data_IF_266059153648
#
_entry.id   IF_266059153648
#
_cell.length_a   1.000
_cell.length_b   1.000
_cell.length_c   1.000
_cell.angle_alpha   90.00
_cell.angle_beta   90.00
_cell.angle_gamma   90.00
#
_symmetry.space_group_name_H-M   'P 1'
#
loop_
_entity.id
_entity.type
_entity.pdbx_description
1 polymer ?
#
# COMPACT_ATOMS: atom_id res chain seq x y z
N UNK A 1 -6.67 -21.47 16.85
CA UNK A 1 -5.03 -22.04 16.89
C UNK A 1 -4.07 -21.16 17.22
N UNK A 2 -3.13 -21.12 17.86
CA UNK A 2 -1.77 -19.90 18.25
C UNK A 2 -0.53 -20.03 16.91
N UNK A 3 -0.48 -21.43 17.00
CA UNK A 3 0.64 -22.35 15.90
C UNK A 3 0.54 -23.47 14.80
N UNK A 4 -0.27 -23.15 13.92
CA UNK A 4 -0.08 -24.25 13.18
C UNK A 4 0.85 -24.94 12.24
N UNK A 5 1.75 -23.68 11.92
CA UNK A 5 2.87 -24.55 11.00
C UNK A 5 4.07 -25.40 12.31
N UNK A 6 3.77 -25.64 13.20
CA UNK A 6 4.40 -26.50 14.35
C UNK A 6 3.14 -27.86 14.83
N UNK A 7 2.69 -27.85 14.34
CA UNK A 7 1.71 -29.10 14.65
C UNK A 7 1.11 -30.27 13.49
N UNK A 8 0.53 -31.09 13.99
CA UNK A 8 0.51 -32.62 13.18
C UNK A 8 -0.48 -31.84 12.34
N UNK A 9 -0.35 -32.01 11.42
CA UNK A 9 -2.22 -32.07 10.07
C UNK A 9 -3.35 -32.56 10.77
N UNK A 10 -3.10 -33.60 11.19
CA UNK A 10 -4.58 -34.45 11.89
C UNK A 10 -5.02 -33.41 13.27
N UNK A 11 -4.74 -32.04 14.09
CA UNK A 11 -4.71 -31.34 15.34
C UNK A 11 -4.98 -30.36 14.07
N UNK A 12 -4.71 -30.14 13.14
CA UNK A 12 -4.89 -29.01 12.50
C UNK A 12 -6.37 -28.80 11.82
N UNK A 13 -6.53 -30.20 11.27
CA UNK A 13 -7.77 -30.59 10.45
C UNK A 13 -8.61 -30.53 11.66
N UNK A 14 -8.59 -30.98 12.75
CA UNK A 14 -9.49 -31.43 13.68
C UNK A 14 -9.77 -29.78 14.49
N UNK A 15 -8.72 -28.94 14.93
CA UNK A 15 -8.75 -27.60 15.42
C UNK A 15 -9.66 -26.40 14.65
N UNK A 16 -9.35 -26.79 13.00
CA UNK A 16 -10.22 -25.69 12.20
C UNK A 16 -11.40 -26.55 11.47
N UNK A 17 -11.90 -27.50 12.52
CA UNK A 17 -13.05 -28.81 11.91
C UNK A 17 -13.25 -28.86 9.89
N UNK A 18 -12.04 -29.33 9.99
CA UNK A 18 -12.28 -28.96 8.29
C UNK A 18 -12.12 -30.57 8.21
N UNK A 19 -12.81 -30.81 6.52
CA UNK A 19 -12.92 -32.13 6.18
C UNK A 19 -11.23 -32.80 5.12
N UNK A 20 -10.41 -33.51 5.27
CA UNK A 20 -8.98 -33.59 4.77
C UNK A 20 -9.08 -34.06 3.21
N UNK A 21 -10.44 -34.47 2.85
CA UNK A 21 -10.99 -34.98 1.23
C UNK A 21 -12.28 -34.04 0.85
N UNK A 22 -13.08 -33.35 1.40
CA UNK A 22 -14.28 -32.41 0.88
C UNK A 22 -14.20 -31.21 1.40
N UNK A 23 -12.97 -30.82 2.33
CA UNK A 23 -12.61 -29.26 2.70
C UNK A 23 -14.11 -29.13 3.24
N UNK A 24 -13.83 -27.53 3.57
CA UNK A 24 -15.31 -26.68 4.21
C UNK A 24 -16.50 -27.09 3.69
N UNK A 25 -17.77 -26.97 3.96
CA UNK A 25 -18.93 -26.81 3.62
C UNK A 25 -19.08 -25.38 3.02
N UNK A 26 -19.70 -25.07 1.63
CA UNK A 26 -20.25 -23.32 1.41
C UNK A 26 -20.67 -22.51 2.53
N UNK A 27 -21.81 -23.31 3.34
CA UNK A 27 -21.88 -22.59 4.51
C UNK A 27 -21.45 -22.53 5.74
N UNK A 28 -20.30 -23.57 5.67
CA UNK A 28 -19.37 -22.90 6.78
C UNK A 28 -17.96 -22.11 6.64
N UNK A 29 -17.85 -21.89 5.40
CA UNK A 29 -17.49 -20.79 4.85
C UNK A 29 -17.47 -19.57 4.62
N UNK A 30 -19.01 -19.44 3.94
CA UNK A 30 -19.53 -17.70 4.47
C UNK A 30 -19.91 -17.82 5.70
N UNK A 31 -20.25 -18.65 6.71
CA UNK A 31 -19.95 -18.14 8.57
C UNK A 31 -18.75 -17.52 8.55
N UNK A 32 -17.81 -18.21 7.91
CA UNK A 32 -16.27 -17.86 8.48
C UNK A 32 -15.97 -16.79 8.04
N UNK A 33 -16.68 -16.50 6.51
CA UNK A 33 -16.15 -14.99 6.32
C UNK A 33 -16.80 -13.85 6.93
N UNK A 34 -18.00 -14.15 7.37
CA UNK A 34 -18.76 -13.40 8.10
C UNK A 34 -17.85 -12.70 9.19
N UNK A 35 -17.37 -13.86 9.87
CA UNK A 35 -16.81 -13.97 11.25
C UNK A 35 -15.34 -13.32 11.28
N UNK A 36 -14.61 -13.40 10.24
CA UNK A 36 -13.16 -13.50 10.06
C UNK A 36 -13.15 -12.33 8.74
N UNK A 37 -13.61 -12.30 7.97
CA UNK A 37 -13.99 -11.02 7.04
C UNK A 37 -12.65 -11.56 5.75
N UNK A 38 -13.15 -10.63 4.82
CA UNK A 38 -12.12 -10.98 3.68
C UNK A 38 -10.85 -11.22 3.84
N UNK A 39 -10.27 -12.40 3.40
CA UNK A 39 -8.86 -12.70 3.37
C UNK A 39 -8.25 -10.93 2.15
N UNK A 40 -8.40 -10.08 2.83
CA UNK A 40 -7.64 -8.71 2.12
C UNK A 40 -6.85 -8.41 3.31
N UNK A 41 -5.44 -7.60 2.93
CA UNK A 41 -4.85 -6.80 3.67
C UNK A 41 -5.42 -5.35 3.40
N UNK A 42 -4.96 -4.82 4.61
CA UNK A 42 -6.20 -3.42 4.79
C UNK A 42 -5.55 -2.40 3.99
N UNK A 43 -6.46 -1.93 2.71
CA UNK A 43 -6.06 -0.78 1.80
C UNK A 43 -5.20 -0.05 2.32
N UNK A 44 -3.95 0.45 2.40
CA UNK A 44 -3.90 1.71 2.86
C UNK A 44 -4.31 3.02 2.14
N UNK A 45 -4.53 3.68 2.72
CA UNK A 45 -5.15 5.35 1.74
C UNK A 45 -4.60 5.09 0.62
N UNK A 46 -5.94 5.88 -0.11
CA UNK A 46 -5.18 6.27 -1.84
C UNK A 46 -4.25 7.07 -1.13
N UNK A 47 -3.11 7.28 -1.57
CA UNK A 47 -1.80 8.39 -1.79
C UNK A 47 -2.54 9.41 -2.85
N UNK A 48 -2.57 10.50 -2.72
CA UNK A 48 -3.04 11.81 -3.18
C UNK A 48 -1.82 12.42 -3.77
N UNK A 49 -2.11 13.42 -4.44
CA UNK A 49 -0.95 14.17 -4.69
C UNK A 49 -0.60 15.42 -3.66
N UNK A 50 -1.47 15.58 -2.83
CA UNK A 50 -1.10 16.54 -1.96
C UNK A 50 -0.93 15.80 -0.78
N UNK A 51 -1.03 14.49 -0.66
CA UNK A 51 -0.67 14.29 0.28
C UNK A 51 1.29 13.34 0.08
N UNK A 52 1.80 13.62 -0.83
CA UNK A 52 2.85 13.28 -1.49
C UNK A 52 3.97 15.02 -1.54
N UNK A 53 3.05 16.06 -2.07
CA UNK A 53 3.60 16.77 -1.73
C UNK A 53 3.59 17.18 0.08
N UNK A 54 2.59 17.42 0.86
CA UNK A 54 3.18 17.90 1.84
C UNK A 54 4.35 16.50 2.64
N UNK A 55 4.88 15.58 2.13
CA UNK A 55 5.86 14.62 2.51
C UNK A 55 7.28 15.29 2.16
N UNK A 56 7.23 15.89 0.74
CA UNK A 56 7.67 16.50 0.18
C UNK A 56 8.44 17.60 0.74
N UNK A 57 7.84 18.57 0.97
CA UNK A 57 8.08 20.02 1.58
C UNK A 57 8.84 19.74 2.99
N UNK A 58 8.30 18.41 3.61
CA UNK A 58 8.88 18.34 5.14
C UNK A 58 10.23 17.53 4.63
N UNK A 59 10.51 17.37 3.71
CA UNK A 59 11.76 16.66 3.16
C UNK A 59 13.52 17.77 3.57
N UNK A 60 14.06 17.55 4.20
CA UNK A 60 15.12 17.88 4.87
C UNK A 60 15.54 19.50 3.57
N UNK A 61 16.18 19.00 2.60
CA UNK A 61 17.30 19.40 1.75
C UNK A 61 15.93 20.40 0.94
N UNK A 62 14.66 20.16 0.46
CA UNK A 62 13.55 21.15 0.10
C UNK A 62 13.60 22.12 1.33
N UNK A 63 13.33 21.91 2.57
CA UNK A 63 13.53 23.06 3.23
C UNK A 63 14.66 23.71 3.33
N UNK A 64 15.92 23.21 3.46
CA UNK A 64 16.96 23.98 3.08
C UNK A 64 17.33 24.95 1.82
N UNK A 65 16.49 24.57 0.69
CA UNK A 65 16.49 25.38 -0.59
C UNK A 65 15.48 26.25 -0.19
N UNK A 66 14.04 26.21 0.55
CA UNK A 66 13.36 27.08 0.89
C UNK A 66 13.45 28.62 2.04
N UNK A 67 14.84 27.93 2.38
CA UNK A 67 15.64 28.70 3.54
C UNK A 67 16.89 29.39 2.97
N UNK A 68 17.35 28.83 1.91
CA UNK A 68 18.25 30.03 0.86
C UNK A 68 17.50 30.98 -0.23
N UNK A 69 16.30 30.43 -0.40
CA UNK A 69 15.84 31.17 -1.39
C UNK A 69 15.02 32.59 -0.30
N UNK A 70 14.86 31.87 0.59
CA UNK A 70 14.44 33.35 1.73
C UNK A 70 15.55 34.41 1.67
N UNK A 71 16.24 34.03 2.11
CA UNK A 71 17.45 34.42 2.72
C UNK A 71 18.32 35.37 1.39
N UNK A 72 18.23 34.65 0.03
CA UNK A 72 18.35 35.46 -0.90
C UNK A 72 17.04 36.23 -1.54
N UNK A 73 15.96 36.33 -0.85
CA UNK A 73 15.31 37.22 -1.15
C UNK A 73 15.27 38.50 -0.17
N UNK A 74 16.05 38.81 0.57
CA UNK A 74 16.34 39.43 1.68
C UNK A 74 17.65 40.33 1.67
N UNK A 75 18.61 39.60 0.96
CA UNK A 75 19.82 40.32 1.03
C UNK A 75 20.60 40.54 -0.65
N UNK A 76 19.51 39.93 -1.64
CA UNK A 76 19.95 40.12 -3.40
C UNK A 76 19.13 40.68 -3.37
N UNK A 77 19.42 40.40 -5.05
CA UNK A 77 18.69 41.56 -6.02
C UNK A 77 17.10 40.45 -6.36
N UNK A 78 16.00 41.22 -6.92
CA UNK A 78 14.70 40.48 -7.12
C UNK A 78 15.06 39.82 -8.13
N UNK A 79 15.70 39.86 -9.24
CA UNK A 79 15.95 39.11 -10.08
C UNK A 79 16.49 37.29 -9.50
N UNK A 80 17.66 37.93 -9.25
CA UNK A 80 18.14 36.11 -8.56
C UNK A 80 17.25 35.34 -7.84
N UNK A 81 16.38 36.27 -6.49
CA UNK A 81 15.57 36.08 -5.98
C UNK A 81 14.79 34.79 -6.86
N UNK A 82 14.02 35.40 -8.05
CA UNK A 82 13.17 34.95 -8.69
C UNK A 82 13.68 33.97 -9.46
N UNK A 83 15.15 33.94 -10.03
CA UNK A 83 15.71 32.62 -10.57
C UNK A 83 15.63 31.49 -9.66
N UNK A 84 16.07 31.93 -8.59
CA UNK A 84 16.28 30.74 -7.47
C UNK A 84 14.75 30.26 -7.41
N UNK A 85 13.65 31.01 -7.16
CA UNK A 85 12.37 30.38 -7.26
C UNK A 85 11.91 29.29 -7.82
N UNK A 86 11.97 29.97 -9.81
CA UNK A 86 11.41 28.83 -10.60
C UNK A 86 12.10 27.96 -10.31
N UNK A 87 13.50 27.75 -9.91
CA UNK A 87 14.67 27.02 -10.37
C UNK A 87 13.67 25.88 -9.26
N UNK A 88 13.74 25.77 -8.20
CA UNK A 88 13.31 25.34 -6.77
C UNK A 88 11.66 24.66 -6.90
N UNK A 89 10.83 26.14 -7.96
CA UNK A 89 9.68 25.11 -8.35
C UNK A 89 9.35 24.22 -8.76
N UNK A 90 10.61 24.38 -9.87
CA UNK A 90 10.02 23.27 -11.00
C UNK A 90 10.88 21.71 -10.42
N UNK A 91 11.75 22.04 -9.50
CA UNK A 91 12.63 20.48 -8.96
C UNK A 91 11.36 20.18 -7.94
N UNK A 92 11.32 20.70 -7.01
CA UNK A 92 10.29 20.24 -6.30
C UNK A 92 8.46 19.55 -6.71
N UNK A 93 8.24 20.69 -7.72
CA UNK A 93 6.79 19.87 -9.01
C UNK A 93 7.67 18.48 -9.44
N UNK A 94 8.87 18.62 -10.22
CA UNK A 94 9.07 17.24 -11.04
C UNK A 94 9.16 16.19 -9.87
N UNK A 95 9.90 16.00 -8.77
CA UNK A 95 10.02 15.25 -7.14
C UNK A 95 8.54 14.91 -7.26
N UNK A 96 7.66 15.75 -6.57
CA UNK A 96 6.44 15.11 -6.02
C UNK A 96 5.69 14.46 -7.74
N UNK A 97 5.13 15.05 -8.60
CA UNK A 97 5.29 14.23 -10.24
C UNK A 97 6.18 12.76 -9.93
N UNK A 98 7.32 12.73 -9.89
CA UNK A 98 7.99 11.24 -10.29
C UNK A 98 7.80 10.61 -9.00
N UNK A 99 7.88 10.81 -7.64
CA UNK A 99 7.32 9.88 -6.71
C UNK A 99 5.34 9.45 -6.73
N UNK A 100 4.43 9.88 -7.15
CA UNK A 100 3.54 10.27 -7.42
C UNK A 100 3.43 9.13 -8.19
N UNK A 101 4.13 9.29 -9.27
CA UNK A 101 4.01 8.23 -10.46
C UNK A 101 4.46 6.86 -10.25
N UNK A 102 5.76 7.04 -8.93
CA UNK A 102 6.37 5.32 -8.82
C UNK A 102 5.38 5.31 -7.71
N UNK A 103 5.07 5.78 -6.84
CA UNK A 103 3.73 5.05 -5.80
C UNK A 103 2.59 4.63 -6.58
N UNK A 104 2.24 5.37 -7.77
CA UNK A 104 1.15 5.05 -8.09
C UNK A 104 1.15 3.30 -8.86
N UNK A 105 2.04 3.50 -9.58
CA UNK A 105 2.65 2.19 -10.79
C UNK A 105 2.34 1.27 -9.50
N UNK A 106 3.26 1.13 -8.14
CA UNK A 106 3.33 0.33 -7.07
C UNK A 106 1.65 -0.32 -6.40
N UNK A 107 1.25 0.89 -6.35
CA UNK A 107 -0.52 1.05 -6.45
C UNK A 107 -1.09 -0.27 -7.15
N UNK A 108 -0.62 0.02 -8.16
CA UNK A 108 -0.96 -0.52 -9.93
C UNK A 108 -0.71 -2.32 -9.60
N UNK A 109 0.66 -2.40 -9.78
CA UNK A 109 1.11 -3.62 -9.22
C UNK A 109 0.29 -4.59 -8.24
N UNK A 110 0.26 -4.36 -7.26
CA UNK A 110 -0.80 -4.38 -6.00
C UNK A 110 -2.00 -5.09 -6.11
N UNK A 111 -2.63 -4.47 -7.07
CA UNK A 111 -3.43 -4.96 -7.73
C UNK A 111 -3.62 -6.15 -8.48
N UNK A 112 -2.79 -6.04 -9.13
CA UNK A 112 -2.42 -7.05 -10.11
C UNK A 112 -1.88 -8.48 -9.58
N UNK A 113 -1.75 -8.48 -8.30
CA UNK A 113 -1.08 -9.56 -8.00
C UNK A 113 -2.34 -9.75 -6.91
N UNK A 114 -3.71 -9.26 -7.09
CA UNK A 114 -4.48 -10.36 -5.94
C UNK A 114 -4.52 -11.98 -6.27
N UNK A 115 -4.30 -12.53 -5.74
CA UNK A 115 -3.83 -13.90 -5.74
C UNK A 115 -5.56 -14.67 -5.78
N UNK A 116 -5.58 -14.90 -6.93
CA UNK A 116 -7.11 -16.08 -7.23
C UNK A 116 -5.79 -17.55 -6.30
N UNK A 117 -6.73 -17.90 -5.36
CA UNK A 117 -6.24 -19.03 -4.67
C UNK A 117 -7.48 -20.58 -4.95
N UNK A 118 -7.40 -21.37 -5.22
CA UNK A 118 -8.00 -22.95 -5.74
C UNK A 118 -7.90 -23.16 -4.15
N UNK A 119 -9.63 -23.51 -3.84
CA UNK A 119 -9.85 -24.17 -2.97
C UNK A 119 -10.83 -25.36 -2.83
N UNK A 120 -11.00 -26.08 -1.88
CA UNK A 120 -11.34 -27.31 -1.67
C UNK A 120 -12.63 -27.06 -0.35
N UNK A 121 -13.96 -27.23 -1.58
CA UNK A 121 -15.11 -27.09 -0.84
C UNK A 121 -15.87 -27.71 -1.28
N UNK A 122 -17.16 -28.48 0.05
CA UNK A 122 -18.20 -29.78 -0.75
C UNK A 122 -17.76 -30.43 -1.47
N UNK A 123 -16.04 -30.90 -1.57
CA UNK A 123 -15.87 -32.02 -2.25
C UNK A 123 -15.37 -31.24 -3.43
N UNK A 124 -15.49 -30.38 -4.07
CA UNK A 124 -14.99 -29.46 -5.24
C UNK A 124 -14.07 -28.72 -5.06
N UNK A 125 -13.25 -28.56 -6.43
CA UNK A 125 -11.89 -26.95 -6.46
C UNK A 125 -13.14 -25.74 -7.20
N UNK A 126 -12.71 -24.90 -5.86
CA UNK A 126 -13.04 -23.76 -6.62
C UNK A 126 -12.13 -22.40 -6.62
N UNK A 127 -12.02 -21.10 -7.71
CA UNK A 127 -11.24 -20.56 -7.98
C UNK A 127 -11.44 -19.27 -6.97
N UNK A 128 -11.06 -18.52 -6.12
CA UNK A 128 -11.92 -17.40 -5.29
C UNK A 128 -10.68 -16.12 -5.63
N UNK A 129 -10.98 -15.10 -5.39
CA UNK A 129 -9.80 -13.93 -4.83
C UNK A 129 -10.05 -13.64 -3.52
#
# INVERSE_FOLDING_TARGET
MKKPWASKISDVIRDFKADAEKGLTSKEADERLKRFGQNKLIEERRLTFLDVFYEEVREPMIMLLLIVGLLYSVWGELRDAATIFIIITILVYAEVFNEYRAKKSIEMLKKLSSPITAVLRDGRFYELL
#
